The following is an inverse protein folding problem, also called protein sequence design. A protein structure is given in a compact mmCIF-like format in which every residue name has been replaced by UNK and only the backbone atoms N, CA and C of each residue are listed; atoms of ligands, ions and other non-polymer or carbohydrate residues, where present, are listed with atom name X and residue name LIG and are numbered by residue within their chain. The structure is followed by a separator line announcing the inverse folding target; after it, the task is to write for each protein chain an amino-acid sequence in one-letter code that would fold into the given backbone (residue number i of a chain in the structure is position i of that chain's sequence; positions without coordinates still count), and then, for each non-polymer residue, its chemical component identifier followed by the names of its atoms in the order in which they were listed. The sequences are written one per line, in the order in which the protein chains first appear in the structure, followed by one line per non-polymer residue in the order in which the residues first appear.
data_IF_299968956757
#
_entry.id   IF_299968956757
#
_cell.length_a   1.000
_cell.length_b   1.000
_cell.length_c   1.000
_cell.angle_alpha   90.00
_cell.angle_beta   90.00
_cell.angle_gamma   90.00
#
_symmetry.space_group_name_H-M   'P 1'
#
loop_
_entity.id
_entity.type
_entity.pdbx_description
1 polymer ?
#
# COMPACT_ATOMS: atom_id res chain seq x y z
N UNK A 1 -2.94 -8.51 28.68
CA UNK A 1 -2.27 -7.45 28.20
C UNK A 1 -2.53 -7.50 26.99
N UNK A 2 -3.64 -6.58 26.34
CA UNK A 2 -3.86 -5.93 24.82
C UNK A 2 -2.42 -5.41 24.30
N UNK A 3 -1.39 -5.87 23.29
CA UNK A 3 -0.67 -5.13 22.59
C UNK A 3 -1.11 -4.58 21.76
N UNK A 4 -1.95 -3.32 21.72
CA UNK A 4 -1.83 -2.50 20.64
C UNK A 4 -1.06 -2.48 19.82
N UNK A 5 -0.89 -2.51 18.82
CA UNK A 5 0.47 -2.39 17.71
C UNK A 5 0.53 -0.78 17.79
N UNK A 6 1.43 -0.32 18.50
CA UNK A 6 1.90 1.36 18.55
C UNK A 6 2.08 1.35 17.20
N UNK A 7 1.53 1.23 16.00
CA UNK A 7 1.97 2.49 14.96
C UNK A 7 2.28 3.47 14.91
N UNK A 8 3.54 3.70 15.89
CA UNK A 8 4.11 4.82 16.01
C UNK A 8 4.35 5.96 14.36
N UNK A 9 3.44 7.03 14.53
CA UNK A 9 3.58 7.63 13.11
C UNK A 9 4.71 7.65 12.67
N UNK A 10 5.05 7.43 11.58
CA UNK A 10 6.23 7.41 10.86
C UNK A 10 6.36 8.75 10.44
N UNK A 11 7.07 10.02 10.96
CA UNK A 11 7.89 10.75 10.21
C UNK A 11 8.54 10.66 9.21
N UNK A 12 8.28 10.60 8.00
CA UNK A 12 9.52 10.56 6.96
C UNK A 12 9.13 12.05 6.20
N UNK A 13 10.45 12.38 5.96
CA UNK A 13 10.23 13.93 5.16
C UNK A 13 10.85 13.54 3.19
N UNK A 14 9.85 14.47 2.63
CA UNK A 14 9.73 14.53 1.48
C UNK A 14 11.09 14.47 0.89
N UNK A 15 11.63 13.54 -0.49
CA UNK A 15 13.25 13.55 -0.46
C UNK A 15 12.76 14.07 -1.93
N UNK A 16 13.69 14.86 -2.41
CA UNK A 16 13.71 15.26 -3.74
C UNK A 16 14.97 14.59 -5.05
N UNK A 17 13.97 14.34 -6.03
CA UNK A 17 14.54 12.69 -6.95
C UNK A 17 14.64 13.99 -8.49
N UNK A 18 15.90 14.26 -8.83
CA UNK A 18 15.87 15.62 -9.83
C UNK A 18 14.78 16.47 -9.68
N UNK A 19 13.77 16.87 -10.53
CA UNK A 19 12.92 17.86 -10.74
C UNK A 19 11.36 17.19 -9.66
N UNK A 20 11.45 16.04 -9.87
CA UNK A 20 9.90 15.46 -8.94
C UNK A 20 10.67 15.45 -7.35
N UNK A 21 9.74 15.13 -6.34
CA UNK A 21 9.64 14.59 -4.73
C UNK A 21 8.80 13.48 -4.89
N UNK A 22 9.85 12.61 -4.08
CA UNK A 22 9.21 11.45 -3.39
C UNK A 22 9.04 11.03 -2.03
N UNK A 23 8.13 10.45 -1.54
CA UNK A 23 8.25 9.78 -0.10
C UNK A 23 8.94 8.26 -0.02
N UNK A 24 9.83 8.57 1.10
CA UNK A 24 10.35 7.43 1.52
C UNK A 24 9.62 6.67 2.00
N UNK A 25 9.75 5.52 1.67
CA UNK A 25 8.96 4.42 2.46
C UNK A 25 9.65 3.12 2.95
N UNK A 26 9.79 2.60 4.26
CA UNK A 26 10.69 1.93 5.08
C UNK A 26 9.86 0.59 4.83
N UNK A 27 11.20 -0.44 4.82
CA UNK A 27 10.69 -2.29 4.23
C UNK A 27 9.38 -2.38 5.10
N UNK A 28 9.34 -2.07 6.92
CA UNK A 28 8.72 -2.50 7.53
C UNK A 28 7.26 -1.68 7.64
N UNK A 29 7.40 -0.84 6.80
CA UNK A 29 5.88 -0.23 5.85
C UNK A 29 5.38 -0.85 4.59
N UNK A 30 6.34 -1.23 4.13
CA UNK A 30 5.95 -1.75 2.74
C UNK A 30 5.53 -3.95 3.14
N UNK A 31 6.07 -4.10 4.48
CA UNK A 31 5.90 -5.76 4.76
C UNK A 31 4.49 -5.56 5.31
N UNK A 32 3.97 -4.32 6.06
CA UNK A 32 2.52 -3.98 6.68
C UNK A 32 1.33 -4.51 6.21
N UNK A 33 1.65 -3.88 4.69
CA UNK A 33 0.73 -4.22 3.65
C UNK A 33 0.67 -5.02 2.27
N UNK A 34 2.14 -5.84 2.95
CA UNK A 34 2.35 -6.95 1.76
C UNK A 34 2.29 -6.55 0.67
N UNK A 35 3.28 -5.18 0.47
CA UNK A 35 3.52 -4.86 -1.06
C UNK A 35 5.39 -5.03 -1.23
N UNK A 36 5.66 -4.87 -2.66
CA UNK A 36 7.24 -4.70 -2.71
C UNK A 36 7.47 -3.26 -3.56
N UNK A 37 8.58 -3.55 -3.46
CA UNK A 37 8.49 -2.10 -4.71
C UNK A 37 8.36 -1.81 -5.69
N UNK A 38 8.13 -2.52 -6.34
CA UNK A 38 7.26 -3.12 -7.83
C UNK A 38 6.18 -3.52 -7.75
N UNK A 39 5.37 -3.18 -6.73
CA UNK A 39 3.87 -3.59 -6.72
C UNK A 39 3.31 -2.13 -7.01
N UNK A 40 2.79 -2.18 -7.80
CA UNK A 40 1.64 -0.63 -8.11
C UNK A 40 0.98 -0.29 -7.40
N UNK A 41 0.91 1.47 -7.17
CA UNK A 41 -0.15 1.92 -6.18
C UNK A 41 -0.88 2.99 -6.74
N UNK A 42 -2.11 2.99 -6.25
CA UNK A 42 -3.20 4.01 -6.44
C UNK A 42 -3.40 5.28 -6.03
N UNK A 43 -2.98 5.98 -6.10
CA UNK A 43 -2.70 7.44 -5.86
C UNK A 43 -3.85 8.29 -5.52
N UNK A 44 -4.18 8.43 -4.43
CA UNK A 44 -5.96 9.39 -4.34
C UNK A 44 -5.31 10.75 -3.26
N UNK A 45 -5.76 11.68 -3.51
CA UNK A 45 -6.02 13.05 -2.79
C UNK A 45 -7.03 13.36 -2.51
N UNK A 46 -7.34 14.35 -1.54
CA UNK A 46 -8.40 15.30 -1.00
C UNK A 46 -7.54 16.81 -0.78
N UNK A 47 -6.30 16.92 -1.25
CA UNK A 47 -5.40 18.20 -0.86
C UNK A 47 -5.16 18.22 0.39
N UNK A 48 -5.41 17.63 1.66
CA UNK A 48 -5.15 17.52 2.85
C UNK A 48 -4.12 15.85 3.50
N UNK A 49 -4.41 15.15 2.57
CA UNK A 49 -3.82 13.64 2.69
C UNK A 49 -4.14 13.08 1.23
N UNK A 50 -2.81 12.51 1.14
CA UNK A 50 -2.10 11.26 0.32
C UNK A 50 -2.61 10.39 0.43
N UNK A 51 -3.21 9.60 -0.14
CA UNK A 51 -3.76 7.81 0.40
C UNK A 51 -2.71 7.10 -0.79
N UNK A 52 -2.30 5.96 -0.62
CA UNK A 52 -1.77 5.32 -1.34
C UNK A 52 -2.13 3.88 -0.87
N UNK A 53 -2.73 3.35 -1.90
CA UNK A 53 -3.45 1.68 -1.88
C UNK A 53 -2.61 0.81 -3.38
N UNK A 54 -2.29 0.23 -2.67
CA UNK A 54 -1.38 -1.16 -3.59
C UNK A 54 -2.33 -1.77 -3.96
N UNK A 55 -2.54 -2.17 -5.36
CA UNK A 55 -3.11 -2.49 -6.88
C UNK A 55 -3.15 -3.65 -6.51
N UNK A 56 -3.46 -4.89 -5.56
CA UNK A 56 -4.16 -6.18 -6.03
C UNK A 56 -4.48 -6.47 -6.98
N UNK A 57 -3.91 -7.30 -7.83
CA UNK A 57 -4.77 -7.96 -8.88
C UNK A 57 -5.27 -8.81 -8.32
N UNK A 58 -6.70 -8.40 -8.05
CA UNK A 58 -7.92 -9.27 -7.89
C UNK A 58 -8.11 -10.51 -8.56
N UNK A 59 -7.02 -11.70 -8.96
CA UNK A 59 -6.99 -12.94 -9.25
C UNK A 59 -8.42 -13.66 -9.12
N UNK A 60 -9.49 -13.17 -9.13
CA UNK A 60 -10.30 -13.17 -8.29
C UNK A 60 -11.93 -13.79 -9.91
N UNK A 61 -11.36 -14.50 -11.13
CA UNK A 61 -11.63 -14.89 -11.24
C UNK A 61 -12.70 -16.28 -11.64
N UNK A 62 -13.55 -16.10 -10.66
CA UNK A 62 -14.49 -16.59 -10.45
C UNK A 62 -14.95 -17.90 -11.05
N UNK A 63 -14.14 -19.12 -10.41
CA UNK A 63 -14.13 -20.55 -10.80
C UNK A 63 -15.58 -21.23 -9.66
N UNK A 64 -16.53 -20.95 -9.85
CA UNK A 64 -17.65 -21.59 -9.08
C UNK A 64 -18.74 -21.85 -9.99
N UNK A 65 -18.20 -22.25 -11.15
CA UNK A 65 -19.33 -22.69 -12.30
C UNK A 65 -19.45 -24.35 -11.70
N UNK A 66 -19.69 -24.39 -10.94
CA UNK A 66 -20.12 -26.08 -10.32
C UNK A 66 -21.35 -26.66 -11.96
N UNK A 67 -20.68 -27.81 -12.53
CA UNK A 67 -21.23 -28.51 -13.20
C UNK A 67 -22.38 -29.64 -12.20
N UNK A 68 -23.32 -29.33 -11.83
CA UNK A 68 -24.50 -30.28 -11.40
C UNK A 68 -24.40 -31.48 -12.93
N UNK A 69 -24.28 -32.39 -12.24
CA UNK A 69 -24.51 -34.05 -12.96
C UNK A 69 -25.54 -34.69 -12.73
#
# INVERSE_FOLDING_TARGET
MNHEPQQKPMRTSLIRIGSEVAVLLDQAMLDLIDATPETAFKVSTDGRVIVLTPVRHETGDQTGDMPAH
#
